data_IF_601222192026
#
_entry.id   IF_601222192026
#
_cell.length_a   1.000
_cell.length_b   1.000
_cell.length_c   1.000
_cell.angle_alpha   90.00
_cell.angle_beta   90.00
_cell.angle_gamma   90.00
#
_symmetry.space_group_name_H-M   'P 1'
#
loop_
_entity.id
_entity.type
_entity.pdbx_description
1 polymer ?
#
# COMPACT_ATOMS: atom_id res chain seq x y z
N UNK A 1 -20.35 -8.99 -26.93
CA UNK A 1 -18.98 -7.80 -26.06
C UNK A 1 -17.90 -8.14 -27.23
N UNK A 2 -17.61 -6.65 -27.36
CA UNK A 2 -16.55 -6.48 -28.19
C UNK A 2 -15.14 -6.15 -27.65
N UNK A 3 -14.23 -7.12 -27.44
CA UNK A 3 -12.59 -6.73 -26.99
C UNK A 3 -12.20 -5.65 -27.57
N UNK A 4 -11.44 -5.06 -26.63
CA UNK A 4 -10.92 -3.73 -27.55
C UNK A 4 -9.16 -3.84 -27.02
N UNK A 5 -8.35 -4.26 -27.08
CA UNK A 5 -6.96 -3.89 -26.63
C UNK A 5 -6.57 -2.67 -26.89
N UNK A 6 -5.59 -2.12 -25.25
CA UNK A 6 -4.74 -0.91 -26.02
C UNK A 6 -3.54 -1.09 -26.09
N UNK A 7 -3.01 0.31 -26.96
CA UNK A 7 -1.93 0.05 -27.61
C UNK A 7 -0.76 0.90 -26.79
N UNK A 8 -1.55 1.24 -25.10
CA UNK A 8 -0.83 1.72 -24.42
C UNK A 8 0.06 0.83 -23.34
N UNK A 9 0.81 0.95 -22.54
CA UNK A 9 1.82 0.06 -21.99
C UNK A 9 1.19 0.81 -20.69
N UNK A 10 0.12 -0.35 -20.40
CA UNK A 10 -0.72 -0.30 -19.06
C UNK A 10 0.67 -1.33 -17.85
N UNK A 11 0.96 -0.83 -16.85
CA UNK A 11 1.49 -1.55 -15.61
C UNK A 11 -0.06 -1.88 -15.21
N UNK A 12 0.94 -3.48 -14.38
CA UNK A 12 -0.20 -3.99 -13.68
C UNK A 12 -0.55 -3.71 -12.06
N UNK A 13 0.34 -2.89 -11.75
CA UNK A 13 0.39 -2.31 -10.45
C UNK A 13 -0.37 -0.48 -10.57
N UNK A 14 -0.81 0.00 -11.53
CA UNK A 14 -0.57 1.13 -11.58
C UNK A 14 -1.77 2.04 -10.59
N UNK A 15 -2.72 1.25 -10.01
CA UNK A 15 -3.93 1.05 -8.69
C UNK A 15 -2.60 1.79 -7.82
N UNK A 16 -1.83 0.50 -7.21
CA UNK A 16 -1.31 0.30 -5.96
C UNK A 16 -0.39 1.69 -6.00
N UNK A 17 0.45 2.05 -7.22
CA UNK A 17 1.30 3.24 -7.54
C UNK A 17 0.61 4.69 -7.19
N UNK A 18 -0.71 4.96 -7.68
CA UNK A 18 -1.20 5.88 -7.82
C UNK A 18 -2.06 5.77 -6.16
N UNK A 19 -2.40 4.93 -5.59
CA UNK A 19 -2.70 4.72 -4.18
C UNK A 19 -1.52 5.25 -2.98
N UNK A 20 -0.64 4.76 -3.45
CA UNK A 20 0.62 4.72 -2.31
C UNK A 20 1.21 6.70 -3.00
N UNK A 21 1.50 6.67 -3.76
CA UNK A 21 1.68 8.14 -4.66
C UNK A 21 1.25 9.50 -3.30
N UNK A 22 -0.68 9.04 -3.69
CA UNK A 22 -1.04 9.66 -2.88
C UNK A 22 -0.61 10.21 -1.81
N UNK A 23 -0.99 8.86 -0.74
CA UNK A 23 -0.84 8.68 0.85
C UNK A 23 0.79 9.23 1.40
N UNK A 24 1.97 9.13 0.05
CA UNK A 24 3.46 9.52 0.60
C UNK A 24 3.22 11.43 0.45
N UNK A 25 2.56 11.92 -0.97
CA UNK A 25 2.54 12.92 -0.62
C UNK A 25 1.96 13.85 0.43
N UNK A 26 0.53 13.33 1.10
CA UNK A 26 0.02 13.35 2.23
C UNK A 26 0.95 13.31 3.38
N UNK A 27 1.92 13.12 3.33
CA UNK A 27 2.96 12.79 4.49
C UNK A 27 2.29 11.67 5.64
N UNK A 28 1.70 10.80 4.88
CA UNK A 28 0.77 9.59 6.27
C UNK A 28 1.92 9.21 6.50
N UNK A 29 2.59 8.69 5.82
CA UNK A 29 4.03 7.59 6.55
C UNK A 29 4.85 8.59 7.37
N UNK A 30 5.14 9.71 7.43
CA UNK A 30 6.02 9.87 8.58
C UNK A 30 5.30 10.62 9.91
N UNK A 31 3.96 10.36 9.43
CA UNK A 31 3.04 10.88 10.86
C UNK A 31 3.23 9.55 11.32
N UNK A 32 2.72 8.27 10.76
CA UNK A 32 2.65 7.30 11.27
C UNK A 32 4.20 6.71 12.04
N UNK A 33 5.29 7.00 11.72
CA UNK A 33 6.17 6.65 12.22
C UNK A 33 6.78 7.84 13.50
N UNK A 34 6.67 8.96 13.23
CA UNK A 34 6.68 10.17 14.10
C UNK A 34 5.46 9.77 15.16
N UNK A 35 4.86 9.70 15.23
CA UNK A 35 3.44 8.93 16.20
C UNK A 35 3.70 7.66 16.88
N UNK A 36 4.22 6.61 16.10
CA UNK A 36 4.28 5.52 16.82
C UNK A 36 6.08 5.21 17.17
N UNK A 37 6.64 5.66 16.70
CA UNK A 37 8.38 5.46 16.92
C UNK A 37 8.83 4.41 16.13
N UNK A 38 9.66 3.56 16.69
CA UNK A 38 10.50 2.92 16.30
C UNK A 38 9.69 1.49 16.90
N UNK A 39 9.62 0.43 15.75
CA UNK A 39 9.21 -1.05 16.58
C UNK A 39 10.07 -1.39 17.83
N UNK A 40 10.28 -2.51 17.38
CA UNK A 40 11.54 -3.49 18.27
C UNK A 40 12.84 -3.46 17.76
N UNK A 41 13.80 -3.70 18.22
CA UNK A 41 15.77 -3.65 17.71
C UNK A 41 15.29 -5.24 16.45
N UNK A 42 14.46 -5.72 16.45
CA UNK A 42 14.73 -6.88 15.86
C UNK A 42 13.91 -6.76 14.38
N UNK A 43 12.53 -5.73 14.56
CA UNK A 43 11.99 -5.56 13.06
C UNK A 43 12.88 -4.94 11.93
N UNK A 44 12.08 -5.91 11.08
CA UNK A 44 12.82 -5.57 9.81
C UNK A 44 12.14 -3.84 9.19
N UNK A 45 10.74 -4.03 9.36
CA UNK A 45 10.00 -3.19 9.06
C UNK A 45 9.55 -1.83 9.59
N UNK A 46 9.18 -0.46 9.50
CA UNK A 46 8.86 0.39 10.28
C UNK A 46 6.96 0.33 10.38
N UNK A 47 6.22 0.97 11.56
CA UNK A 47 5.18 0.94 11.35
C UNK A 47 4.49 1.31 9.87
N UNK A 48 5.00 2.28 9.57
CA UNK A 48 4.39 3.20 8.15
C UNK A 48 4.33 1.72 6.84
N UNK A 49 5.26 1.19 6.81
CA UNK A 49 5.50 -0.19 6.14
C UNK A 49 4.15 -0.75 6.49
N UNK A 50 4.02 -1.52 7.59
CA UNK A 50 3.09 -2.29 8.20
C UNK A 50 1.29 -1.57 7.43
N UNK A 51 1.12 -0.35 7.90
CA UNK A 51 0.01 0.63 6.97
C UNK A 51 0.10 0.12 5.89
N UNK A 52 1.15 0.36 5.15
CA UNK A 52 1.55 0.68 3.58
C UNK A 52 1.02 -0.28 2.81
N UNK A 53 1.18 -1.84 3.49
CA UNK A 53 1.33 -2.91 2.95
C UNK A 53 -0.53 -3.10 3.11
N UNK A 54 -0.95 -2.88 4.52
CA UNK A 54 -2.41 -2.79 4.52
C UNK A 54 -3.30 -1.41 3.65
N UNK A 55 -2.72 -1.12 3.52
CA UNK A 55 -3.13 0.84 3.09
C UNK A 55 -3.45 0.00 1.20
N UNK A 56 -2.51 -0.29 1.10
CA UNK A 56 -2.69 -0.91 -0.50
C UNK A 56 -3.73 -2.26 -0.96
N UNK A 57 -3.82 -3.04 0.00
CA UNK A 57 -4.42 -4.12 0.05
C UNK A 57 -6.16 -3.70 -0.05
N UNK A 58 -6.76 -2.49 1.18
CA UNK A 58 -7.91 -2.28 0.70
C UNK A 58 -8.00 -1.44 0.18
N UNK A 59 -6.83 0.01 -0.24
CA UNK A 59 -7.70 0.59 -1.55
C UNK A 59 -7.66 0.14 -2.99
N UNK A 60 -7.07 -1.12 -3.02
CA UNK A 60 -6.75 -1.43 -4.51
C UNK A 60 -7.59 -2.74 -4.74
N UNK A 61 -8.45 -3.01 -3.63
CA UNK A 61 -9.67 -4.20 -4.10
C UNK A 61 -8.46 -5.57 -3.70
N UNK A 62 -7.75 -5.82 -2.93
CA UNK A 62 -7.65 -7.03 -2.05
C UNK A 62 -8.21 -6.96 -0.91
N UNK A 63 -8.80 -8.30 -1.10
CA UNK A 63 -9.92 -8.46 -0.42
C UNK A 63 -9.63 -9.53 1.06
N UNK A 64 -8.29 -10.14 0.97
CA UNK A 64 -8.16 -10.99 1.79
C UNK A 64 -6.24 -10.42 2.67
N UNK A 65 -6.15 -10.50 3.83
CA UNK A 65 -4.82 -10.51 3.96
C UNK A 65 -4.57 -11.33 5.41
N UNK A 66 -4.13 -13.06 4.75
CA UNK A 66 -3.83 -14.09 5.64
C UNK A 66 -3.32 -13.83 6.91
N UNK A 67 -2.18 -12.92 7.39
CA UNK A 67 -1.47 -12.80 8.63
C UNK A 67 -2.12 -12.10 9.81
N UNK A 68 -3.94 -11.30 9.33
CA UNK A 68 -4.77 -10.70 9.94
C UNK A 68 -6.11 -11.94 10.49
N UNK A 69 -6.30 -12.76 9.62
CA UNK A 69 -7.58 -13.04 9.67
C UNK A 69 -7.42 -14.73 11.00
N UNK A 70 -8.16 -14.49 11.67
CA UNK A 70 -8.63 -15.97 12.51
C UNK A 70 -8.88 -17.08 12.02
#
# INVERSE_FOLDING_TARGET
MKITYSSDTINSFGGINFADKIIREASIYDTIDQTLGIRGVKAQYSYSDLFRSYLMLVLCGGECAEDITE
#
